data_IF_221227944272
#
_entry.id   IF_221227944272
#
_cell.length_a   1.000
_cell.length_b   1.000
_cell.length_c   1.000
_cell.angle_alpha   90.00
_cell.angle_beta   90.00
_cell.angle_gamma   90.00
#
_symmetry.space_group_name_H-M   'P 1'
#
loop_
_entity.id
_entity.type
_entity.pdbx_description
1 polymer ?
#
# COMPACT_ATOMS: atom_id res chain seq x y z
N UNK A 1 13.85 -22.51 16.24
CA UNK A 1 11.89 -22.29 16.41
C UNK A 1 11.73 -21.33 15.52
N UNK A 2 12.14 -20.33 15.19
CA UNK A 2 11.91 -19.24 14.69
C UNK A 2 11.30 -19.96 12.83
N UNK A 3 12.67 -20.52 12.39
CA UNK A 3 12.03 -21.24 10.29
C UNK A 3 10.73 -22.02 10.62
N UNK A 4 10.48 -22.79 11.73
CA UNK A 4 9.21 -23.65 11.79
C UNK A 4 8.10 -22.74 12.20
N UNK A 5 8.06 -21.94 12.89
CA UNK A 5 6.75 -20.68 12.68
C UNK A 5 6.41 -19.85 11.48
N UNK A 6 7.74 -19.39 10.84
CA UNK A 6 7.71 -18.94 9.51
C UNK A 6 6.79 -20.15 8.64
N UNK A 7 7.06 -21.34 8.79
CA UNK A 7 6.81 -22.24 7.50
C UNK A 7 5.32 -22.01 8.26
N UNK A 8 4.76 -22.38 9.21
CA UNK A 8 3.24 -22.60 9.64
C UNK A 8 2.28 -21.56 8.92
N UNK A 9 3.20 -20.17 9.17
CA UNK A 9 2.54 -18.71 8.59
C UNK A 9 1.84 -18.45 7.31
N UNK A 10 3.48 -19.32 6.38
CA UNK A 10 3.18 -19.13 5.01
C UNK A 10 2.24 -20.53 4.47
N UNK A 11 2.52 -21.76 5.04
CA UNK A 11 1.38 -22.41 4.75
C UNK A 11 -0.32 -21.77 4.80
N UNK A 12 -0.34 -21.34 6.62
CA UNK A 12 -1.82 -20.67 6.36
C UNK A 12 -2.14 -19.77 5.74
N UNK A 13 -1.45 -18.96 5.06
CA UNK A 13 -1.56 -17.92 4.01
C UNK A 13 -1.77 -18.44 2.62
N UNK A 14 -1.46 -19.74 2.24
CA UNK A 14 -1.20 -20.10 0.95
C UNK A 14 -2.73 -21.32 1.22
N UNK A 15 -3.16 -21.45 1.77
CA UNK A 15 -4.32 -22.04 2.95
C UNK A 15 -5.30 -21.12 2.25
N UNK A 16 -5.36 -19.75 3.29
CA UNK A 16 -6.31 -18.35 2.96
C UNK A 16 -6.45 -18.29 1.82
N UNK A 17 -5.73 -18.39 0.72
CA UNK A 17 -5.76 -17.52 -0.54
C UNK A 17 -6.19 -18.37 -1.04
N UNK A 18 -5.97 -19.77 -1.18
CA UNK A 18 -6.90 -20.87 -1.99
C UNK A 18 -8.20 -21.02 -1.52
N UNK A 19 -8.74 -20.45 -0.66
CA UNK A 19 -10.18 -20.18 0.14
C UNK A 19 -10.46 -19.20 -0.18
N UNK A 20 -10.12 -17.97 -0.09
CA UNK A 20 -10.86 -16.50 -0.66
C UNK A 20 -10.75 -16.48 -2.15
N UNK A 21 -9.90 -17.44 -3.05
CA UNK A 21 -10.35 -17.38 -4.71
C UNK A 21 -11.66 -18.67 -5.00
N UNK A 22 -12.38 -18.74 -3.34
CA UNK A 22 -13.59 -19.92 -4.01
C UNK A 22 -14.77 -19.02 -3.24
N UNK A 23 -14.67 -18.09 -1.95
CA UNK A 23 -15.61 -18.09 -0.95
C UNK A 23 -15.55 -16.92 -0.31
N UNK A 24 -15.95 -15.47 0.06
CA UNK A 24 -15.69 -14.34 0.48
C UNK A 24 -15.23 -14.72 2.23
N UNK A 25 -14.40 -14.20 2.60
CA UNK A 25 -13.54 -13.97 3.89
C UNK A 25 -13.97 -14.44 5.06
N UNK A 26 -15.60 -13.83 5.15
CA UNK A 26 -16.31 -13.91 6.32
C UNK A 26 -17.19 -15.16 6.25
N UNK A 27 -16.89 -16.33 5.05
CA UNK A 27 -17.21 -17.96 4.99
C UNK A 27 -16.00 -18.45 5.31
N UNK A 28 -15.15 -18.25 5.74
CA UNK A 28 -13.67 -19.15 5.33
C UNK A 28 -13.65 -19.31 7.40
N UNK A 29 -13.20 -20.37 7.84
CA UNK A 29 -12.95 -20.75 9.23
C UNK A 29 -11.86 -20.97 9.78
N UNK A 30 -11.47 -20.95 10.70
CA UNK A 30 -10.24 -21.73 11.37
C UNK A 30 -9.89 -22.99 11.08
N UNK A 31 -11.17 -23.37 11.36
CA UNK A 31 -11.08 -25.08 10.90
C UNK A 31 -11.03 -25.57 9.75
N UNK A 32 -11.59 -24.97 8.58
CA UNK A 32 -10.99 -25.17 7.07
C UNK A 32 -9.36 -24.89 6.44
N UNK A 33 -9.10 -23.83 7.54
CA UNK A 33 -7.31 -23.14 7.49
C UNK A 33 -6.56 -24.29 7.98
N UNK A 34 -6.91 -24.99 9.53
CA UNK A 34 -6.20 -26.03 9.95
C UNK A 34 -6.25 -26.79 9.60
N UNK A 35 -7.15 -27.70 9.24
CA UNK A 35 -7.48 -28.67 8.79
C UNK A 35 -6.76 -29.41 7.01
N UNK A 36 -6.74 -27.88 6.58
CA UNK A 36 -5.94 -27.43 5.07
C UNK A 36 -4.30 -28.03 5.55
N UNK A 37 -4.20 -27.08 6.59
CA UNK A 37 -2.81 -27.44 6.68
C UNK A 37 -2.17 -28.30 7.58
N UNK A 38 -2.87 -29.44 8.28
CA UNK A 38 -2.57 -30.44 9.17
C UNK A 38 -2.71 -29.82 10.28
N UNK A 39 -2.68 -29.38 10.85
CA UNK A 39 -2.54 -28.42 11.92
C UNK A 39 -3.69 -28.36 13.32
N UNK A 40 -3.27 -28.63 14.53
CA UNK A 40 -4.53 -28.55 15.39
C UNK A 40 -4.88 -26.89 15.48
N UNK A 41 -6.02 -26.29 15.85
CA UNK A 41 -6.24 -24.97 15.94
C UNK A 41 -6.01 -23.97 16.87
N UNK A 42 -5.36 -24.74 17.79
CA UNK A 42 -4.38 -24.24 18.67
C UNK A 42 -3.44 -23.67 18.30
N UNK A 43 -3.00 -24.54 17.69
CA UNK A 43 -1.17 -23.98 16.20
C UNK A 43 -1.63 -22.82 15.57
N UNK A 44 -2.49 -22.26 15.38
CA UNK A 44 -3.46 -21.23 14.55
C UNK A 44 -3.43 -20.08 15.34
N UNK A 45 -4.42 -20.42 16.58
CA UNK A 45 -4.48 -18.82 17.54
C UNK A 45 -2.94 -18.69 18.52
N UNK A 46 -2.15 -19.53 18.13
CA UNK A 46 -0.48 -19.17 18.58
C UNK A 46 -0.26 -18.43 17.74
N UNK A 47 -0.61 -18.03 16.78
CA UNK A 47 -0.01 -17.16 15.47
C UNK A 47 -0.73 -15.91 14.87
N UNK A 48 -2.03 -16.67 14.92
CA UNK A 48 -2.94 -15.28 14.62
C UNK A 48 -4.06 -15.27 15.30
N UNK A 49 -5.01 -14.09 15.78
CA UNK A 49 -5.86 -13.91 16.46
C UNK A 49 -7.12 -14.23 15.50
N UNK A 50 -7.40 -13.95 14.41
CA UNK A 50 -8.77 -14.37 13.61
C UNK A 50 -8.18 -14.62 12.15
N UNK A 51 -8.76 -14.80 11.05
CA UNK A 51 -8.66 -14.70 9.81
C UNK A 51 -8.07 -13.39 8.76
N UNK A 52 -8.83 -12.13 9.61
CA UNK A 52 -8.44 -10.92 9.04
C UNK A 52 -7.08 -10.35 9.87
N UNK A 53 -6.33 -10.80 10.63
CA UNK A 53 -5.04 -11.12 11.10
C UNK A 53 -4.53 -11.59 10.60
N UNK A 54 -4.80 -12.57 9.81
CA UNK A 54 -3.83 -13.68 8.98
C UNK A 54 -3.44 -12.82 7.58
N UNK A 55 -4.83 -12.63 7.18
CA UNK A 55 -4.98 -11.83 5.82
C UNK A 55 -4.15 -10.87 5.53
N UNK A 56 -3.94 -9.84 6.90
CA UNK A 56 -3.44 -8.93 7.27
C UNK A 56 -1.83 -9.32 6.69
N UNK A 57 -0.95 -9.82 7.75
CA UNK A 57 0.00 -10.43 7.49
C UNK A 57 0.34 -11.05 6.32
N UNK A 58 -0.63 -11.87 5.99
CA UNK A 58 0.08 -12.28 4.25
C UNK A 58 -0.19 -11.02 3.32
N UNK A 59 -0.40 -10.15 3.27
CA UNK A 59 -0.54 -9.52 2.47
C UNK A 59 1.18 -8.06 2.87
N UNK A 60 1.46 -8.27 3.70
CA UNK A 60 2.43 -7.33 4.20
C UNK A 60 3.39 -8.08 3.88
N UNK A 61 3.55 -9.53 4.19
CA UNK A 61 4.72 -10.41 3.94
C UNK A 61 4.90 -9.90 2.09
N UNK A 62 3.66 -10.47 1.80
CA UNK A 62 3.68 -10.67 0.24
C UNK A 62 4.11 -9.49 -0.86
N UNK A 63 2.80 -8.26 -0.36
CA UNK A 63 2.57 -7.24 -1.51
C UNK A 63 3.34 -5.93 -0.66
N UNK A 64 3.38 -5.94 0.59
CA UNK A 64 4.09 -4.18 1.25
C UNK A 64 5.23 -4.91 1.01
N UNK A 65 5.71 -5.90 1.29
CA UNK A 65 6.95 -6.33 1.23
C UNK A 65 8.26 -5.90 0.04
N UNK A 66 7.39 -5.36 -0.86
CA UNK A 66 7.82 -5.32 -2.20
C UNK A 66 7.88 -4.16 -2.44
N UNK A 67 7.13 -3.17 -2.07
CA UNK A 67 7.51 -1.76 -2.15
C UNK A 67 8.49 -1.09 -0.91
N UNK A 68 8.40 -1.69 -0.13
CA UNK A 68 9.63 -1.78 1.09
C UNK A 68 11.25 -1.86 0.78
N UNK A 69 11.48 -3.15 -0.29
CA UNK A 69 12.63 -2.94 -0.52
C UNK A 69 12.73 -2.33 -1.93
N UNK A 70 12.05 -1.39 -2.05
CA UNK A 70 12.38 -0.55 -3.33
C UNK A 70 11.89 0.59 -3.10
N UNK A 71 11.89 0.84 -2.13
CA UNK A 71 11.61 2.67 -1.18
C UNK A 71 12.65 3.89 -1.97
N UNK A 72 12.11 5.10 -1.70
CA UNK A 72 13.27 6.38 -2.02
C UNK A 72 13.20 6.26 -3.69
N UNK A 73 13.29 7.31 -4.06
CA UNK A 73 13.12 8.12 -5.02
C UNK A 73 13.79 7.72 -6.73
N UNK A 74 14.57 6.13 -6.24
CA UNK A 74 15.21 6.12 -7.19
C UNK A 74 14.72 5.07 -7.96
N UNK A 75 13.89 4.04 -7.01
CA UNK A 75 13.67 2.49 -7.02
C UNK A 75 11.94 2.38 -6.76
N UNK A 76 11.20 3.19 -6.36
CA UNK A 76 9.54 3.44 -6.02
C UNK A 76 8.65 2.58 -7.03
N UNK A 77 9.58 2.83 -8.37
CA UNK A 77 8.67 2.58 -9.51
C UNK A 77 8.87 1.14 -9.82
N UNK A 78 9.56 0.61 -9.70
CA UNK A 78 10.23 -0.76 -9.63
C UNK A 78 8.99 -1.49 -8.52
N UNK A 79 9.34 -1.15 -7.62
CA UNK A 79 8.37 -1.33 -6.39
C UNK A 79 7.08 -1.48 -6.74
N UNK A 80 6.36 -0.32 -7.40
CA UNK A 80 4.96 -0.28 -7.74
C UNK A 80 4.60 -1.62 -8.88
N UNK A 81 5.79 -1.57 -9.71
CA UNK A 81 5.81 -2.02 -10.63
C UNK A 81 5.05 -3.69 -9.93
N UNK A 82 6.32 -4.21 -9.16
CA UNK A 82 5.71 -5.57 -8.73
C UNK A 82 4.89 -5.70 -8.21
N UNK A 83 4.32 -4.57 -7.36
CA UNK A 83 3.20 -4.73 -6.64
C UNK A 83 1.77 -4.81 -7.42
N UNK A 84 1.79 -4.17 -8.64
CA UNK A 84 0.92 -4.45 -9.58
C UNK A 84 0.59 -5.83 -10.24
N UNK A 85 2.19 -6.14 -10.44
CA UNK A 85 2.42 -7.70 -11.00
C UNK A 85 1.65 -8.85 -10.53
N UNK A 86 2.39 -8.74 -8.63
CA UNK A 86 1.40 -9.54 -7.67
C UNK A 86 -0.07 -9.02 -7.50
N UNK A 87 -0.42 -8.20 -7.90
CA UNK A 87 -2.21 -7.87 -7.74
C UNK A 87 -2.65 -8.53 -8.85
N UNK A 88 -2.15 -8.52 -9.91
CA UNK A 88 -2.69 -9.15 -10.93
C UNK A 88 -3.14 -10.55 -11.24
N UNK A 89 -1.63 -11.29 -10.56
CA UNK A 89 -1.40 -12.63 -10.41
C UNK A 89 -2.42 -13.56 -9.40
N UNK A 90 -2.45 -12.58 -8.36
CA UNK A 90 -3.42 -12.46 -7.08
C UNK A 90 -5.14 -11.75 -7.29
N UNK A 91 -5.22 -11.47 -8.31
CA UNK A 91 -6.47 -10.59 -8.56
C UNK A 91 -7.58 -10.94 -7.83
N UNK A 92 -8.03 -12.50 -7.34
CA UNK A 92 -9.43 -12.86 -7.42
C UNK A 92 -8.99 -12.73 -5.78
N UNK A 93 -7.92 -12.90 -5.08
CA UNK A 93 -7.89 -12.78 -3.55
C UNK A 93 -7.87 -11.66 -3.65
N UNK A 94 -7.23 -10.33 -4.16
CA UNK A 94 -7.44 -9.25 -3.72
C UNK A 94 -8.52 -8.31 -3.56
N UNK A 95 -9.13 -8.69 -4.86
CA UNK A 95 -10.50 -8.46 -5.36
C UNK A 95 -11.59 -9.26 -3.94
N UNK A 96 -11.54 -10.51 -3.24
CA UNK A 96 -12.06 -11.18 -2.38
C UNK A 96 -12.20 -10.17 -0.92
N UNK A 97 -10.56 -10.06 -0.62
CA UNK A 97 -10.29 -8.98 0.28
C UNK A 97 -10.91 -8.03 0.30
N UNK A 98 -10.92 -7.09 -0.58
CA UNK A 98 -11.47 -5.76 -1.19
C UNK A 98 -13.10 -5.59 -0.67
N UNK A 99 -13.53 -6.63 -0.81
CA UNK A 99 -14.95 -6.90 -1.10
C UNK A 99 -15.50 -7.40 0.12
N UNK A 100 -14.74 -7.65 1.28
CA UNK A 100 -14.97 -8.45 2.54
C UNK A 100 -14.76 -7.96 3.59
N UNK A 101 -13.27 -6.69 3.19
CA UNK A 101 -13.30 -5.75 4.83
C UNK A 101 -13.76 -4.36 4.33
N UNK A 102 -14.28 -4.17 3.40
CA UNK A 102 -14.94 -2.90 3.00
C UNK A 102 -13.50 -1.77 2.54
N UNK A 103 -13.79 -0.92 2.44
CA UNK A 103 -12.83 0.93 1.36
C UNK A 103 -12.61 0.91 2.65
N UNK A 104 -12.75 1.46 3.57
CA UNK A 104 -12.09 1.80 5.12
C UNK A 104 -11.48 1.38 5.54
N UNK A 105 -11.43 -0.11 6.18
CA UNK A 105 -10.69 -0.61 6.68
C UNK A 105 -9.37 -1.56 5.83
N UNK A 106 -8.97 -1.65 4.44
CA UNK A 106 -8.48 -1.50 3.18
C UNK A 106 -7.20 -0.21 3.59
N UNK A 107 -7.89 0.80 3.31
CA UNK A 107 -7.26 1.89 3.49
C UNK A 107 -6.44 2.05 5.01
N UNK A 108 -6.75 1.82 6.09
CA UNK A 108 -6.14 1.55 7.40
C UNK A 108 -5.42 0.28 6.86
N UNK A 109 -5.38 -0.38 6.62
CA UNK A 109 -4.35 -1.78 6.07
C UNK A 109 -3.18 -0.72 5.24
N UNK A 110 -3.50 -0.50 4.72
CA UNK A 110 -2.45 0.51 3.66
C UNK A 110 -1.88 1.78 4.35
N UNK A 111 -2.22 2.60 4.89
CA UNK A 111 -2.20 3.47 5.69
C UNK A 111 -0.84 3.51 6.23
N UNK A 112 -0.65 2.88 7.08
CA UNK A 112 0.33 2.44 8.06
C UNK A 112 2.05 2.14 7.53
N UNK A 113 1.55 1.25 6.41
CA UNK A 113 2.68 0.57 6.00
C UNK A 113 3.49 1.02 4.57
N UNK A 114 2.31 1.72 4.07
CA UNK A 114 2.46 2.22 2.67
C UNK A 114 3.07 3.69 2.69
N UNK A 115 2.67 4.64 3.88
CA UNK A 115 2.77 5.65 4.01
C UNK A 115 4.26 6.12 4.13
N UNK A 116 5.01 5.24 4.82
CA UNK A 116 6.40 4.85 5.34
C UNK A 116 7.16 4.98 3.84
N UNK A 117 6.30 4.30 3.18
CA UNK A 117 7.29 3.95 1.94
C UNK A 117 7.20 5.58 1.00
N UNK A 118 5.55 5.94 0.99
CA UNK A 118 5.29 7.17 0.11
C UNK A 118 6.17 8.43 0.98
N UNK A 119 6.20 8.59 2.38
CA UNK A 119 6.84 9.45 3.12
C UNK A 119 8.51 9.59 2.68
N UNK A 120 9.22 8.52 2.26
CA UNK A 120 10.73 8.61 2.88
C UNK A 120 11.19 8.40 0.95
N UNK A 121 10.00 8.57 -0.36
CA UNK A 121 9.96 8.79 -1.92
C UNK A 121 9.70 10.29 -1.67
N UNK A 122 8.64 10.37 -1.03
CA UNK A 122 8.02 12.36 -1.00
C UNK A 122 9.33 13.35 -0.66
N UNK A 123 10.10 13.05 0.59
CA UNK A 123 10.95 13.52 1.26
C UNK A 123 12.56 14.00 0.09
N UNK A 124 12.79 12.66 -0.26
CA UNK A 124 14.09 12.07 -0.84
C UNK A 124 13.82 13.08 -2.16
N UNK A 125 12.15 12.96 -3.40
CA UNK A 125 12.21 13.75 -3.95
C UNK A 125 12.38 15.33 -3.76
N UNK A 126 11.57 15.47 -2.81
CA UNK A 126 11.45 17.29 -2.63
C UNK A 126 13.24 17.36 -1.91
N UNK A 127 13.95 16.77 -1.55
CA UNK A 127 15.87 17.47 -1.35
C UNK A 127 16.46 17.30 -2.81
N UNK A 128 15.98 16.68 -3.67
CA UNK A 128 16.61 16.25 -4.93
C UNK A 128 16.05 17.72 -6.17
N UNK A 129 15.14 18.17 -5.63
CA UNK A 129 14.20 19.21 -6.46
C UNK A 129 14.73 20.49 -5.82
N UNK A 130 15.12 20.87 -4.82
CA UNK A 130 15.60 22.08 -3.80
C UNK A 130 14.40 22.27 -3.32
N UNK A 131 13.24 21.62 -2.94
CA UNK A 131 12.43 21.60 -2.03
C UNK A 131 12.44 21.90 -0.73
N UNK A 132 11.48 22.58 0.06
CA UNK A 132 11.53 23.39 1.47
C UNK A 132 12.23 22.06 2.23
N UNK A 133 12.63 22.72 3.51
CA UNK A 133 13.38 21.95 4.60
C UNK A 133 12.10 22.07 5.50
N UNK A 134 10.94 22.31 5.66
CA UNK A 134 9.83 22.18 6.29
C UNK A 134 8.76 20.77 5.83
N UNK A 135 8.78 20.02 7.07
CA UNK A 135 8.51 18.85 6.95
C UNK A 135 7.06 18.81 6.78
N UNK A 136 5.98 20.10 6.98
CA UNK A 136 4.27 19.96 7.38
C UNK A 136 4.15 19.57 6.13
N UNK A 137 4.02 20.35 4.68
CA UNK A 137 3.60 20.09 3.23
C UNK A 137 4.04 18.88 2.80
N UNK A 138 5.31 18.15 3.27
CA UNK A 138 5.44 16.61 3.17
C UNK A 138 4.34 15.61 3.50
N UNK A 139 4.46 15.85 4.99
CA UNK A 139 3.49 14.82 5.53
C UNK A 139 2.14 15.25 4.81
N UNK A 140 1.66 16.62 4.53
CA UNK A 140 -0.08 16.43 3.39
C UNK A 140 0.35 15.90 2.37
N UNK A 141 1.34 16.00 1.91
CA UNK A 141 1.29 15.55 0.01
C UNK A 141 1.65 14.30 0.17
N UNK A 142 2.22 13.42 1.03
CA UNK A 142 2.38 12.16 1.52
C UNK A 142 1.13 11.43 1.90
N UNK A 143 0.01 11.89 2.22
CA UNK A 143 -1.23 11.66 2.98
C UNK A 143 -2.31 11.51 1.71
N UNK A 144 -2.30 13.07 0.97
CA UNK A 144 -2.60 12.78 -0.92
C UNK A 144 -2.27 11.41 -1.36
N UNK A 145 -0.98 11.21 -1.55
CA UNK A 145 -0.66 10.04 -2.52
C UNK A 145 -0.77 8.47 -1.90
N UNK A 146 -0.85 8.24 -0.38
CA UNK A 146 -1.36 7.55 0.04
C UNK A 146 -2.65 7.41 -0.40
N UNK A 147 -3.98 8.37 -0.40
CA UNK A 147 -4.73 8.01 -1.03
C UNK A 147 -5.09 8.11 -2.40
N UNK A 148 -4.82 9.01 -2.51
CA UNK A 148 -4.75 8.58 -4.48
C UNK A 148 -4.43 7.17 -4.72
N UNK A 149 -3.64 6.81 -4.35
CA UNK A 149 -2.68 5.62 -5.00
C UNK A 149 -3.77 4.41 -4.31
N UNK A 150 -4.32 4.29 -3.49
CA UNK A 150 -4.96 3.40 -2.69
C UNK A 150 -6.13 3.32 -4.00
N UNK A 151 -6.43 4.66 -3.86
CA UNK A 151 -8.03 4.60 -4.78
C UNK A 151 -7.85 4.13 -6.47
N UNK A 152 -6.51 4.65 -7.12
CA UNK A 152 -6.23 4.34 -8.46
C UNK A 152 -5.74 2.58 -8.30
N UNK A 153 -5.30 1.95 -7.64
CA UNK A 153 -5.58 0.61 -7.20
C UNK A 153 -6.37 -0.43 -6.91
N UNK A 154 -7.38 0.49 -6.44
CA UNK A 154 -8.50 -0.19 -5.87
C UNK A 154 -9.21 -0.15 -7.44
N UNK A 155 -9.86 0.87 -8.10
CA UNK A 155 -10.73 0.96 -9.08
C UNK A 155 -9.90 -0.14 -10.62
N UNK A 156 -9.01 0.02 -10.07
CA UNK A 156 -7.80 -0.96 -11.67
C UNK A 156 -7.86 -2.71 -10.71
N UNK A 157 -7.88 -3.00 -10.06
CA UNK A 157 -8.49 -3.96 -9.53
C UNK A 157 -9.81 -4.47 -9.64
N UNK A 158 -10.54 -3.24 -9.40
CA UNK A 158 -12.20 -4.24 -9.92
C UNK A 158 -12.32 -3.84 -11.63
N UNK A 159 -11.18 -3.43 -12.54
CA UNK A 159 -11.47 -3.38 -13.87
C UNK A 159 -12.21 -1.97 -14.22
N UNK A 160 -12.69 -1.42 -13.19
CA UNK A 160 -13.18 -0.02 -13.85
C UNK A 160 -12.61 1.00 -14.50
N UNK A 161 -11.20 0.98 -14.41
CA UNK A 161 -9.89 1.92 -14.87
C UNK A 161 -9.08 1.06 -15.72
N UNK A 162 -9.24 1.25 -16.95
CA UNK A 162 -8.70 0.72 -18.27
C UNK A 162 -7.15 1.23 -18.60
N UNK A 163 -6.26 1.15 -17.74
CA UNK A 163 -5.07 1.02 -17.90
C UNK A 163 -4.02 0.49 -17.27
N UNK A 164 -3.06 0.43 -17.95
CA UNK A 164 -1.44 -0.63 -17.51
C UNK A 164 -0.94 -0.07 -16.25
N UNK A 165 -0.43 -1.14 -15.75
CA UNK A 165 0.29 -0.53 -14.57
C UNK A 165 1.43 0.54 -15.04
N UNK A 166 1.98 0.55 -15.88
CA UNK A 166 3.37 1.50 -16.41
C UNK A 166 2.57 2.62 -16.50
N UNK A 167 1.40 3.03 -17.48
CA UNK A 167 0.67 4.29 -17.68
C UNK A 167 0.49 4.52 -16.11
N UNK A 168 0.33 3.94 -15.09
CA UNK A 168 -0.35 4.55 -13.86
C UNK A 168 0.98 5.20 -13.18
N UNK A 169 1.74 3.71 -13.21
CA UNK A 169 3.09 4.51 -12.46
C UNK A 169 4.07 5.48 -13.26
N UNK A 170 3.77 6.11 -14.43
CA UNK A 170 4.33 7.16 -15.38
C UNK A 170 3.66 8.33 -14.87
N UNK A 171 2.26 8.12 -14.82
CA UNK A 171 1.15 9.03 -14.53
C UNK A 171 1.46 9.85 -12.88
N UNK A 172 1.56 8.27 -12.27
CA UNK A 172 2.30 8.88 -10.39
C UNK A 172 3.52 9.76 -10.59
N UNK A 173 4.15 9.22 -11.23
CA UNK A 173 5.81 9.94 -11.08
C UNK A 173 5.80 11.45 -11.67
N UNK A 174 4.77 11.72 -13.30
CA UNK A 174 4.83 13.35 -13.54
C UNK A 174 4.14 13.62 -12.15
N UNK A 175 3.29 13.81 -11.82
CA UNK A 175 2.00 14.54 -11.04
C UNK A 175 3.20 14.48 -10.17
N UNK A 176 3.66 13.52 -8.76
CA UNK A 176 4.63 14.24 -7.82
C UNK A 176 5.78 14.75 -8.05
N UNK A 177 6.61 14.76 -9.65
CA UNK A 177 7.69 15.61 -9.84
C UNK A 177 6.99 17.36 -9.62
N UNK A 178 6.17 17.47 -10.58
CA UNK A 178 5.51 18.39 -11.10
C UNK A 178 5.03 19.39 -9.59
N UNK A 179 4.08 18.49 -8.50
CA UNK A 179 3.97 18.77 -7.58
C UNK A 179 5.17 19.44 -6.87
N UNK A 180 5.97 18.59 -6.56
CA UNK A 180 7.49 19.08 -5.96
C UNK A 180 8.09 20.50 -6.70
N UNK A 181 8.23 20.28 -7.83
CA UNK A 181 8.80 21.54 -8.36
C UNK A 181 7.80 22.62 -8.23
N UNK A 182 6.59 22.78 -8.27
CA UNK A 182 6.08 23.81 -8.20
C UNK A 182 5.73 24.08 -6.69
N UNK A 183 5.85 23.69 -5.67
CA UNK A 183 6.41 23.52 -4.21
C UNK A 183 7.70 24.51 -4.14
N UNK A 184 8.45 24.35 -4.74
CA UNK A 184 10.12 24.73 -4.31
C UNK A 184 9.99 26.12 -5.55
N UNK A 185 9.38 26.05 -6.95
CA UNK A 185 9.16 27.57 -7.54
C UNK A 185 8.31 28.56 -6.38
N UNK A 186 7.57 28.28 -5.50
CA UNK A 186 6.25 29.30 -5.29
C UNK A 186 7.33 29.57 -3.55
N UNK A 187 7.92 28.69 -3.33
CA UNK A 187 9.03 29.00 -1.96
C UNK A 187 10.22 30.09 -2.48
N UNK A 188 10.38 29.08 -3.87
CA UNK A 188 11.47 30.77 -4.19
C UNK A 188 11.38 32.08 -4.55
N UNK A 189 9.94 32.40 -5.05
CA UNK A 189 9.22 33.33 -5.26
C UNK A 189 9.05 33.92 -4.39
N UNK A 190 8.80 33.47 -2.67
CA UNK A 190 8.08 33.84 -1.40
C UNK A 190 8.60 34.91 -1.18
N UNK A 191 8.83 36.12 -1.85
CA UNK A 191 9.05 37.30 -1.61
C UNK A 191 8.85 38.44 -2.21
N UNK A 192 7.56 37.99 -3.09
CA UNK A 192 6.70 39.11 -4.00
C UNK A 192 5.32 39.10 -3.56
N UNK A 193 4.60 37.94 -2.65
CA UNK A 193 3.22 38.12 -2.36
C UNK A 193 2.93 37.45 -1.21
N UNK A 194 3.49 38.71 -0.43
CA UNK A 194 2.38 38.89 0.69
C UNK A 194 1.25 39.43 0.13
N UNK A 195 -0.19 39.28 1.08
CA UNK A 195 -1.48 39.52 0.58
C UNK A 195 -1.30 41.42 1.43
N UNK A 196 -1.66 42.69 0.98
CA UNK A 196 -1.82 43.66 1.74
C UNK A 196 -2.49 43.54 2.82
N UNK A 197 -1.66 44.20 3.86
CA UNK A 197 -2.08 44.08 5.17
C UNK A 197 -3.13 45.37 5.18
N UNK A 198 -4.54 44.41 5.29
CA UNK A 198 -5.90 45.14 5.82
C UNK A 198 -5.16 46.30 6.40
N UNK A 199 -5.88 47.37 5.93
CA UNK A 199 -6.04 49.19 6.98
C UNK A 199 -6.79 49.10 7.85
N UNK A 200 -6.26 49.74 8.12
CA UNK A 200 -6.30 50.45 10.03
C UNK A 200 -7.91 50.54 10.65
#
# INVERSE_FOLDING_TARGET
MERRSDQTKRALADALKRLMAQKPVDKISIRELSDLCGIRRQNFYYHFEDVYDLMRWMFQEEAVSLLRRHEGALLWQDGLLQLFEYLDSNRAVCVCALRSVGRSHIRRFFESDIYAVIHTTVEQFGRQLGGPEDTGDYELLTEFYVVALAGIVEVWLLGELDRTPEELIRFADTMLRDHIRGAAVRLGSGGADAPPASPP
#
